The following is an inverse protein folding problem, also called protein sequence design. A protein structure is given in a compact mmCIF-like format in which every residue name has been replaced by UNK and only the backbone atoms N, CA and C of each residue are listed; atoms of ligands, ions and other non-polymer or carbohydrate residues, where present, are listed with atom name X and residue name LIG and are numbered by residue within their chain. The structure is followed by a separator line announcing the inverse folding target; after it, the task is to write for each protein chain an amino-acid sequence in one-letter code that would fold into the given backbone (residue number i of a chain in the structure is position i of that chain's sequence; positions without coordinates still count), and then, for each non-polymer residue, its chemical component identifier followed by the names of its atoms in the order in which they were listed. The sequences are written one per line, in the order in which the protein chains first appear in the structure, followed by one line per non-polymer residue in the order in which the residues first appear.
data_IF_675751609397
#
_entry.id   IF_675751609397
#
_cell.length_a   1.000
_cell.length_b   1.000
_cell.length_c   1.000
_cell.angle_alpha   90.00
_cell.angle_beta   90.00
_cell.angle_gamma   90.00
#
_symmetry.space_group_name_H-M   'P 1'
#
loop_
_entity.id
_entity.type
_entity.pdbx_description
1 polymer ?
#
# COMPACT_ATOMS: atom_id res chain seq x y z
N UNK A 1 -3.99 13.64 -4.41
CA UNK A 1 -4.03 12.10 -3.63
C UNK A 1 -3.70 12.36 -2.07
N UNK A 2 -4.50 11.65 -0.98
CA UNK A 2 -4.56 11.33 0.13
C UNK A 2 -3.37 10.28 1.01
N UNK A 3 -2.48 10.30 0.21
CA UNK A 3 -1.34 9.74 0.65
C UNK A 3 -0.01 10.37 1.45
N UNK A 4 0.92 9.74 1.49
CA UNK A 4 1.72 10.26 2.56
C UNK A 4 2.42 11.90 1.91
N UNK A 5 2.53 12.15 0.57
CA UNK A 5 2.83 12.92 -0.23
C UNK A 5 2.11 13.86 -0.09
N UNK A 6 0.96 13.72 -0.06
CA UNK A 6 -0.66 14.69 -0.37
C UNK A 6 -0.69 15.04 1.10
N UNK A 7 -1.40 14.32 1.97
CA UNK A 7 -1.34 14.88 3.58
C UNK A 7 -0.25 15.67 4.33
N UNK A 8 1.14 15.24 3.86
CA UNK A 8 2.49 16.21 4.41
C UNK A 8 2.44 17.43 3.75
N UNK A 9 2.33 17.44 1.96
CA UNK A 9 2.21 19.12 1.58
C UNK A 9 1.07 20.10 2.42
N UNK A 10 -0.24 18.56 2.67
CA UNK A 10 -1.28 19.32 3.00
C UNK A 10 -1.10 20.10 4.44
N UNK A 11 -0.48 19.72 5.48
CA UNK A 11 -0.05 20.04 6.57
C UNK A 11 0.63 20.93 6.26
N UNK A 12 1.69 20.91 5.49
CA UNK A 12 2.79 22.05 5.25
C UNK A 12 2.05 23.49 4.83
N UNK A 13 1.24 22.94 3.82
CA UNK A 13 0.10 24.13 3.36
C UNK A 13 -0.40 24.68 4.43
N UNK A 14 -1.49 23.94 5.20
CA UNK A 14 -2.82 24.80 6.04
C UNK A 14 -1.51 25.37 6.96
N UNK A 15 -0.40 25.34 7.59
CA UNK A 15 0.02 25.44 8.84
C UNK A 15 0.89 26.94 8.47
N UNK A 16 0.92 27.02 7.00
CA UNK A 16 1.24 28.78 6.25
C UNK A 16 0.15 29.33 5.71
N UNK A 17 -1.03 29.09 6.48
CA UNK A 17 -2.48 29.68 6.48
C UNK A 17 -2.68 29.70 4.56
N UNK A 18 -2.67 28.82 3.96
CA UNK A 18 -3.20 28.01 2.73
C UNK A 18 -4.79 27.13 2.72
N UNK A 19 -5.46 27.56 2.35
CA UNK A 19 -6.81 26.95 2.05
C UNK A 19 -6.58 25.48 1.07
N UNK A 20 -6.74 24.45 1.99
CA UNK A 20 -6.11 23.15 1.02
C UNK A 20 -7.21 21.89 0.65
N UNK A 21 -7.48 21.63 -0.40
CA UNK A 21 -8.24 20.79 -0.94
C UNK A 21 -7.53 19.61 -0.86
N UNK A 22 -7.50 17.74 -0.79
CA UNK A 22 -7.40 16.83 -1.22
C UNK A 22 -8.29 16.14 -1.64
N UNK A 23 -8.40 15.55 -3.16
CA UNK A 23 -8.87 14.91 -3.92
C UNK A 23 -8.13 13.66 -3.75
N UNK A 24 -8.85 12.35 -3.78
CA UNK A 24 -8.06 11.19 -3.53
C UNK A 24 -9.16 10.48 -4.42
N UNK A 25 -8.74 9.18 -5.25
CA UNK A 25 -9.48 8.22 -5.97
C UNK A 25 -10.13 7.32 -5.08
N UNK A 26 -9.39 6.60 -4.32
CA UNK A 26 -9.26 5.66 -2.51
C UNK A 26 -10.65 5.87 -2.11
N UNK A 27 -11.38 5.40 -1.09
CA UNK A 27 -12.22 5.33 -0.52
C UNK A 27 -12.47 5.61 0.63
N UNK A 28 -11.18 5.75 1.35
CA UNK A 28 -10.77 6.47 2.45
C UNK A 28 -9.17 6.89 2.51
N UNK A 29 -8.58 7.97 2.88
CA UNK A 29 -6.96 8.38 2.93
C UNK A 29 -6.24 7.74 3.40
N UNK A 30 -4.97 7.93 3.09
CA UNK A 30 -3.72 7.28 3.71
C UNK A 30 -3.12 6.46 2.69
N UNK A 31 -3.49 6.66 1.28
CA UNK A 31 -2.67 5.98 0.06
C UNK A 31 -2.43 4.43 0.52
N UNK A 32 -0.44 4.54 0.23
CA UNK A 32 0.19 3.45 0.35
C UNK A 32 -0.10 2.62 2.11
N UNK A 33 0.39 3.81 3.41
CA UNK A 33 0.06 3.45 4.47
C UNK A 33 -1.56 2.61 4.63
N UNK A 34 -2.63 3.11 3.85
CA UNK A 34 -3.83 2.21 4.27
C UNK A 34 -3.96 0.67 3.64
N UNK A 35 -3.73 0.99 2.53
CA UNK A 35 -3.44 0.19 1.25
C UNK A 35 -2.48 -1.17 1.52
N UNK A 36 -1.29 -0.44 1.63
CA UNK A 36 -0.48 -1.08 1.17
C UNK A 36 0.29 -1.93 2.40
N UNK A 37 0.48 -1.56 3.67
CA UNK A 37 0.92 -1.43 5.12
C UNK A 37 -0.31 -1.97 5.46
N UNK A 38 -0.08 -3.76 6.14
CA UNK A 38 -0.88 -4.55 6.55
C UNK A 38 -1.40 -3.56 7.93
N UNK A 39 -2.61 -3.65 8.63
CA UNK A 39 -2.79 -3.31 10.06
C UNK A 39 -1.99 -3.74 10.95
N UNK A 40 -1.91 -4.92 10.95
CA UNK A 40 -0.83 -5.50 12.24
C UNK A 40 0.73 -4.56 12.41
N UNK A 41 0.81 -4.21 11.37
CA UNK A 41 1.98 -3.12 11.40
C UNK A 41 1.99 -1.79 11.91
N UNK A 42 0.86 -1.48 10.95
CA UNK A 42 -0.03 0.33 11.05
C UNK A 42 -1.60 -0.06 11.32
N UNK A 43 -1.44 0.51 12.74
CA UNK A 43 -3.21 0.12 13.09
C UNK A 43 -3.81 1.38 12.65
N UNK A 44 -5.42 0.71 12.03
CA UNK A 44 -6.01 2.00 11.30
C UNK A 44 -5.98 2.99 12.24
N UNK A 45 -6.67 3.02 13.59
CA UNK A 45 -6.36 4.16 14.60
C UNK A 45 -5.76 5.14 14.40
N UNK A 46 -4.03 4.95 14.32
CA UNK A 46 -3.37 5.72 14.48
C UNK A 46 -3.40 6.50 13.45
N UNK A 47 -3.24 5.95 11.62
CA UNK A 47 -3.53 6.89 10.69
C UNK A 47 -4.63 7.59 10.63
N UNK A 48 -5.99 7.04 11.14
CA UNK A 48 -7.24 8.05 10.97
C UNK A 48 -6.91 9.27 11.89
N UNK A 49 -6.11 9.13 13.37
CA UNK A 49 -5.85 10.11 13.97
C UNK A 49 -4.95 11.07 13.48
N UNK A 50 -4.02 10.86 12.81
CA UNK A 50 -3.20 11.90 12.23
C UNK A 50 -3.96 12.33 11.21
N UNK A 51 -4.49 11.98 10.86
CA UNK A 51 -5.73 11.86 9.13
C UNK A 51 -6.57 13.44 9.83
N UNK A 52 -7.48 13.44 11.07
CA UNK A 52 -7.99 14.10 11.57
C UNK A 52 -7.71 14.85 12.12
N UNK A 53 -6.30 14.88 12.43
CA UNK A 53 -5.81 16.45 12.63
C UNK A 53 -5.30 17.55 11.59
N UNK A 54 -5.58 16.79 10.79
CA UNK A 54 -5.04 17.52 9.20
C UNK A 54 -6.01 18.43 9.12
N UNK A 55 -7.85 17.43 8.96
CA UNK A 55 -9.40 18.16 9.15
C UNK A 55 -9.50 19.13 10.01
N UNK A 56 -8.74 19.21 11.24
CA UNK A 56 -8.88 19.86 12.35
C UNK A 56 -8.09 21.19 11.84
N UNK A 57 -6.99 21.14 11.12
CA UNK A 57 -6.14 22.30 10.86
C UNK A 57 -7.03 23.12 9.41
N UNK A 58 -8.19 22.40 9.23
CA UNK A 58 -9.40 23.34 7.99
C UNK A 58 -8.39 22.26 6.79
N UNK A 59 -7.89 21.35 6.63
CA UNK A 59 -7.82 20.62 5.23
C UNK A 59 -8.85 19.93 4.91
N UNK A 60 -9.23 20.15 3.80
CA UNK A 60 -10.80 19.43 2.95
C UNK A 60 -10.14 18.27 2.64
N UNK A 61 -11.12 16.97 2.65
CA UNK A 61 -10.31 15.85 2.16
C UNK A 61 -11.45 14.72 1.52
N UNK A 62 -11.61 14.88 -0.12
CA UNK A 62 -12.58 14.66 -0.66
C UNK A 62 -12.58 13.29 -1.08
N UNK A 63 -12.79 12.23 -0.24
CA UNK A 63 -12.41 10.58 -1.56
C UNK A 63 -13.57 10.28 -2.21
N UNK A 64 -13.58 9.18 -2.89
CA UNK A 64 -14.22 8.76 -4.29
C UNK A 64 -14.02 9.66 -5.31
N UNK A 65 -12.86 10.40 -5.72
CA UNK A 65 -13.13 11.35 -6.53
C UNK A 65 -12.10 10.97 -7.27
N UNK A 66 -11.87 10.26 -8.19
CA UNK A 66 -11.02 10.34 -9.25
C UNK A 66 -10.87 11.92 -9.97
N UNK A 67 -9.57 11.96 -10.49
CA UNK A 67 -9.23 13.26 -11.35
C UNK A 67 -8.63 12.68 -12.96
N UNK A 68 -8.81 12.98 -13.88
CA UNK A 68 -9.06 12.51 -15.02
C UNK A 68 -8.30 13.57 -15.91
N UNK A 69 -8.25 15.04 -15.63
CA UNK A 69 -7.94 16.22 -16.05
C UNK A 69 -7.50 17.07 -15.07
N UNK A 70 -6.49 17.72 -14.88
CA UNK A 70 -5.84 18.09 -13.96
C UNK A 70 -5.96 19.75 -14.52
N UNK A 71 -5.85 20.25 -15.63
CA UNK A 71 -6.12 21.28 -15.63
C UNK A 71 -7.49 21.91 -15.74
N UNK A 72 -8.42 20.78 -16.41
CA UNK A 72 -9.77 20.94 -16.26
C UNK A 72 -10.15 21.54 -14.55
N UNK A 73 -9.82 20.51 -13.64
CA UNK A 73 -10.12 20.60 -12.52
C UNK A 73 -9.37 22.31 -11.36
N UNK A 74 -8.23 22.44 -12.18
CA UNK A 74 -7.74 23.72 -11.48
C UNK A 74 -8.38 24.71 -11.87
N UNK A 75 -8.78 24.76 -13.21
CA UNK A 75 -9.45 26.08 -13.48
C UNK A 75 -11.16 25.81 -13.03
N UNK A 76 -11.79 25.03 -12.91
CA UNK A 76 -13.49 24.79 -12.52
C UNK A 76 -13.16 25.15 -11.05
N UNK A 77 -12.34 24.52 -10.04
CA UNK A 77 -11.92 24.86 -8.82
C UNK A 77 -11.35 25.92 -8.49
N UNK A 78 -11.21 27.36 -9.43
CA UNK A 78 -10.07 28.07 -8.76
C UNK A 78 -9.03 28.32 -7.73
N UNK A 79 -8.25 26.93 -8.51
CA UNK A 79 -7.07 26.89 -7.01
C UNK A 79 -6.01 27.63 -8.04
N UNK A 80 -5.38 28.27 -7.13
CA UNK A 80 -4.06 28.74 -7.46
C UNK A 80 -2.99 27.59 -7.89
N UNK A 81 -2.63 26.50 -7.14
CA UNK A 81 -1.65 25.45 -7.73
C UNK A 81 -2.10 24.32 -7.27
N UNK A 82 -2.33 23.38 -7.99
CA UNK A 82 -1.92 21.62 -8.11
C UNK A 82 -0.73 21.27 -7.37
N UNK A 83 -1.18 20.37 -6.12
CA UNK A 83 0.23 19.49 -5.80
C UNK A 83 -0.05 17.79 -6.57
N UNK A 84 0.84 17.46 -7.56
CA UNK A 84 0.11 15.95 -7.71
C UNK A 84 0.73 15.07 -6.96
N UNK A 85 0.04 14.37 -6.01
CA UNK A 85 0.24 12.99 -4.87
C UNK A 85 0.23 12.03 -5.59
N UNK A 86 -0.19 11.34 -6.64
CA UNK A 86 -0.95 10.14 -6.93
C UNK A 86 0.19 8.93 -6.83
N UNK A 87 0.81 8.75 -6.10
CA UNK A 87 1.64 8.06 -5.74
C UNK A 87 2.00 6.73 -6.92
N UNK A 88 2.59 5.74 -6.59
CA UNK A 88 2.93 4.45 -7.18
C UNK A 88 2.30 2.91 -7.08
N UNK A 89 0.79 2.75 -7.07
CA UNK A 89 -0.06 1.90 -7.57
C UNK A 89 0.26 0.57 -8.07
N UNK A 90 0.77 0.71 -9.16
CA UNK A 90 1.46 -0.43 -10.24
C UNK A 90 2.64 -1.31 -9.67
N UNK A 91 2.46 -2.27 -9.59
CA UNK A 91 3.52 -2.67 -9.73
C UNK A 91 4.55 -3.18 -10.64
N UNK A 92 5.43 -3.31 -10.52
CA UNK A 92 6.66 -3.51 -11.48
C UNK A 92 6.24 -5.21 -12.08
N UNK A 93 6.22 -5.71 -13.19
CA UNK A 93 5.92 -6.87 -13.54
C UNK A 93 7.17 -7.74 -13.74
N UNK A 94 7.11 -8.59 -13.40
CA UNK A 94 8.23 -9.88 -13.29
C UNK A 94 7.81 -11.01 -14.36
N UNK A 95 8.88 -11.06 -15.40
CA UNK A 95 8.66 -12.01 -16.53
C UNK A 95 9.45 -13.43 -15.49
N UNK A 96 7.58 -14.13 -15.31
CA UNK A 96 8.16 -15.56 -15.13
C UNK A 96 7.32 -16.36 -16.02
N UNK A 97 7.92 -17.95 -16.58
CA UNK A 97 7.06 -18.58 -16.87
C UNK A 97 5.85 -19.17 -16.54
N UNK A 98 4.90 -19.06 -17.21
CA UNK A 98 3.53 -18.90 -17.15
C UNK A 98 2.49 -18.05 -16.09
N UNK A 99 2.85 -16.99 -16.69
CA UNK A 99 2.12 -15.73 -15.59
C UNK A 99 0.63 -15.85 -15.75
N UNK A 100 0.56 -16.44 -16.67
CA UNK A 100 -0.99 -16.13 -17.49
C UNK A 100 -1.77 -17.72 -17.06
N UNK A 101 -1.33 -18.50 -16.13
CA UNK A 101 -2.11 -19.65 -15.38
C UNK A 101 -3.11 -19.49 -13.87
N UNK A 102 -3.92 -18.22 -14.28
CA UNK A 102 -5.01 -17.74 -13.74
C UNK A 102 -4.61 -17.82 -11.82
N UNK A 103 -3.62 -18.33 -11.41
CA UNK A 103 -3.39 -18.32 -9.83
C UNK A 103 -2.29 -16.91 -9.18
N UNK A 104 -2.22 -16.07 -10.14
CA UNK A 104 -1.06 -15.37 -10.49
C UNK A 104 -1.65 -13.87 -9.72
N UNK A 105 -1.09 -13.37 -8.53
CA UNK A 105 -1.73 -12.22 -8.15
C UNK A 105 -0.50 -11.53 -7.74
N UNK A 106 -0.92 -10.20 -8.07
CA UNK A 106 0.14 -9.18 -7.75
C UNK A 106 -0.29 -8.93 -5.99
N UNK A 107 1.10 -8.77 -5.42
CA UNK A 107 1.47 -8.35 -4.00
C UNK A 107 0.41 -7.23 -3.49
N UNK A 108 0.88 -6.28 -4.29
CA UNK A 108 0.25 -4.64 -3.77
C UNK A 108 -1.21 -5.00 -3.55
N UNK A 109 -1.78 -5.08 -5.17
CA UNK A 109 -3.56 -5.27 -5.50
C UNK A 109 -3.81 -6.70 -4.30
N UNK A 110 -3.26 -7.59 -3.71
CA UNK A 110 -3.16 -8.54 -2.83
C UNK A 110 -3.38 -7.71 -1.67
N UNK A 111 -2.74 -7.28 -0.96
CA UNK A 111 -2.99 -6.58 0.07
C UNK A 111 -3.85 -5.40 0.01
N UNK A 112 -4.19 -4.41 -1.27
CA UNK A 112 -4.93 -3.46 -1.04
C UNK A 112 -6.38 -4.34 -0.97
N UNK A 113 -6.49 -5.38 -1.71
CA UNK A 113 -7.46 -6.24 -1.50
C UNK A 113 -8.17 -6.37 0.19
N UNK A 114 -6.99 -7.19 0.64
CA UNK A 114 -7.52 -7.45 1.88
C UNK A 114 -7.73 -6.31 2.78
N UNK A 115 -6.58 -4.67 2.54
CA UNK A 115 -7.31 -3.60 3.44
C UNK A 115 -8.45 -2.89 3.40
N UNK A 116 -9.05 -3.51 2.00
CA UNK A 116 -10.39 -2.77 1.70
C UNK A 116 -11.59 -3.86 2.27
N UNK A 117 -11.05 -5.14 3.22
CA UNK A 117 -12.28 -5.75 3.93
C UNK A 117 -12.47 -6.79 3.11
N UNK A 118 -11.43 -7.09 1.85
CA UNK A 118 -11.98 -8.05 0.83
C UNK A 118 -11.48 -9.63 1.57
N UNK A 119 -11.78 -10.47 1.09
CA UNK A 119 -11.00 -11.58 1.67
C UNK A 119 -10.72 -12.52 0.36
N UNK A 120 -9.60 -12.46 -0.38
CA UNK A 120 -9.54 -13.02 -1.68
C UNK A 120 -9.58 -14.49 -1.40
N UNK A 121 -9.31 -15.58 -2.46
CA UNK A 121 -9.43 -16.85 -2.10
C UNK A 121 -8.43 -17.16 -2.66
N UNK A 122 -7.29 -17.85 -1.39
CA UNK A 122 -6.02 -18.34 -1.13
C UNK A 122 -5.72 -19.41 -1.77
N UNK A 123 -4.80 -20.71 -2.27
CA UNK A 123 -4.53 -22.06 -2.04
C UNK A 123 -4.34 -22.27 -0.77
N UNK A 124 -4.08 -23.73 -0.29
CA UNK A 124 -3.82 -23.67 0.53
C UNK A 124 -1.62 -23.81 0.92
N UNK A 125 -1.30 -23.31 -0.43
CA UNK A 125 -0.07 -23.58 -0.57
C UNK A 125 -0.10 -22.10 -1.41
N UNK A 126 0.73 -20.76 -0.57
CA UNK A 126 1.17 -19.60 -1.31
C UNK A 126 3.02 -19.53 -1.57
N UNK A 127 2.79 -19.37 -2.94
CA UNK A 127 4.73 -18.86 -3.15
C UNK A 127 4.61 -17.29 -3.68
N UNK A 128 5.72 -16.59 -2.90
CA UNK A 128 5.54 -15.30 -2.81
C UNK A 128 6.88 -15.04 -3.78
N UNK A 129 7.48 -14.81 -5.08
CA UNK A 129 7.76 -14.32 -5.38
C UNK A 129 8.93 -13.07 -5.43
N UNK A 130 9.97 -12.88 -4.47
CA UNK A 130 10.22 -11.94 -4.01
C UNK A 130 11.00 -11.65 -2.50
N UNK A 131 11.85 -11.26 -1.98
CA UNK A 131 11.97 -10.85 -0.65
C UNK A 131 12.17 -9.40 0.21
N UNK A 132 11.22 -8.61 -0.39
CA UNK A 132 10.90 -7.34 -0.07
C UNK A 132 9.90 -6.93 1.22
N UNK A 133 9.79 -5.70 1.97
CA UNK A 133 8.91 -5.82 2.41
C UNK A 133 7.51 -5.92 2.30
N UNK A 134 7.04 -5.66 0.54
CA UNK A 134 5.64 -5.92 0.31
C UNK A 134 5.74 -7.54 -0.04
N UNK A 135 6.29 -8.16 -0.12
CA UNK A 135 6.62 -9.83 0.08
C UNK A 135 6.54 -10.37 1.46
N UNK A 136 7.48 -10.00 1.95
CA UNK A 136 6.89 -10.30 3.77
C UNK A 136 5.49 -10.18 4.52
N UNK A 137 5.15 -8.99 4.44
CA UNK A 137 3.64 -8.65 3.67
C UNK A 137 2.80 -9.45 3.83
N UNK A 138 3.00 -9.52 1.97
CA UNK A 138 1.99 -10.41 1.66
C UNK A 138 2.03 -11.81 2.01
N UNK A 139 3.90 -12.48 2.68
CA UNK A 139 3.41 -13.85 2.94
C UNK A 139 2.84 -14.08 4.08
N UNK A 140 3.24 -12.97 5.15
CA UNK A 140 2.29 -12.79 6.47
C UNK A 140 0.74 -12.84 6.58
N UNK A 141 -0.04 -11.99 5.46
CA UNK A 141 -1.37 -11.58 5.59
C UNK A 141 -1.76 -13.23 4.69
N UNK A 142 -1.98 -13.66 3.96
CA UNK A 142 -1.14 -14.74 3.22
C UNK A 142 -1.41 -16.38 4.12
N UNK A 143 -0.62 -16.31 5.11
CA UNK A 143 -0.49 -17.11 6.58
C UNK A 143 -1.54 -16.72 7.65
N UNK A 144 -2.62 -15.22 7.77
CA UNK A 144 -3.46 -14.95 8.33
C UNK A 144 -4.80 -15.24 7.79
N UNK A 145 -4.82 -15.22 6.17
CA UNK A 145 -6.16 -16.13 5.92
C UNK A 145 -6.18 -17.25 5.70
N UNK A 146 -4.97 -17.98 6.25
CA UNK A 146 -5.48 -19.53 6.21
C UNK A 146 -4.75 -20.50 5.52
N UNK A 147 -3.36 -19.78 4.92
CA UNK A 147 -2.37 -20.59 4.20
C UNK A 147 -1.75 -21.58 4.99
N UNK A 148 -2.00 -22.46 4.46
CA UNK A 148 -1.18 -23.83 5.21
C UNK A 148 0.30 -23.80 5.25
N UNK A 149 1.43 -23.27 3.90
CA UNK A 149 1.93 -22.69 3.56
C UNK A 149 2.53 -21.56 2.93
N UNK A 150 3.39 -20.93 3.79
CA UNK A 150 3.72 -19.26 3.05
C UNK A 150 4.94 -19.77 2.28
N UNK A 151 5.36 -19.47 1.49
CA UNK A 151 6.58 -19.35 1.04
C UNK A 151 7.36 -18.31 0.05
N UNK A 152 8.21 -17.74 0.79
CA UNK A 152 9.32 -16.60 0.38
C UNK A 152 10.13 -17.23 -1.32
N UNK A 153 10.02 -17.01 -2.03
CA UNK A 153 10.82 -17.73 -3.54
C UNK A 153 12.04 -16.27 -3.71
N UNK A 154 13.25 -16.26 -3.21
CA UNK A 154 14.06 -15.61 -3.75
C UNK A 154 15.61 -15.97 -4.32
N UNK A 155 15.85 -15.62 -5.84
CA UNK A 155 17.06 -15.84 -6.46
C UNK A 155 18.25 -14.95 -6.15
N UNK A 156 18.27 -14.66 -4.76
CA UNK A 156 19.66 -14.34 -4.29
C UNK A 156 19.69 -15.16 -2.62
N UNK A 157 20.68 -14.07 -1.88
CA UNK A 157 20.93 -14.44 -0.70
C UNK A 157 20.43 -14.12 0.03
N UNK A 158 20.34 -14.56 1.45
CA UNK A 158 19.62 -13.36 2.55
C UNK A 158 20.33 -12.22 2.65
N UNK A 159 21.16 -12.37 2.78
CA UNK A 159 22.28 -11.16 2.77
C UNK A 159 21.88 -9.80 1.80
N UNK A 160 21.39 -10.71 0.26
CA UNK A 160 21.14 -9.63 -0.36
C UNK A 160 19.70 -9.18 -0.52
N UNK A 161 18.76 -9.72 0.40
CA UNK A 161 17.38 -9.39 0.90
C UNK A 161 17.56 -7.72 1.18
N UNK A 162 16.26 -7.21 0.25
CA UNK A 162 16.23 -6.15 0.46
C UNK A 162 14.92 -5.55 1.39
N UNK A 163 14.50 -6.47 2.28
CA UNK A 163 13.50 -6.26 3.28
C UNK A 163 14.88 -6.57 4.53
N UNK A 164 13.54 -5.33 5.79
CA UNK A 164 14.41 -5.18 6.37
C UNK A 164 14.30 -6.84 7.74
N UNK A 165 15.26 -6.59 8.30
CA UNK A 165 15.52 -7.96 9.33
C UNK A 165 14.45 -8.19 10.15
N UNK A 166 14.03 -7.52 10.87
CA UNK A 166 12.98 -7.36 11.84
C UNK A 166 11.92 -7.93 11.09
N UNK A 167 11.23 -7.22 10.00
CA UNK A 167 10.36 -8.02 8.91
C UNK A 167 10.35 -9.73 8.83
N UNK A 168 11.41 -10.07 8.20
CA UNK A 168 11.70 -11.55 7.77
C UNK A 168 11.72 -12.07 8.97
N UNK A 169 12.39 -12.04 10.48
CA UNK A 169 12.42 -12.34 11.23
C UNK A 169 10.74 -12.62 11.70
N UNK A 170 9.94 -11.18 11.85
CA UNK A 170 8.43 -11.46 12.00
C UNK A 170 7.93 -12.76 11.50
N UNK A 171 8.02 -12.99 9.73
CA UNK A 171 7.10 -13.46 8.75
C UNK A 171 7.61 -14.98 9.34
N UNK A 172 9.29 -15.34 9.77
CA UNK A 172 9.61 -16.45 9.84
C UNK A 172 9.08 -17.02 11.27
N UNK A 173 8.36 -15.96 11.97
CA UNK A 173 8.02 -16.47 13.40
C UNK A 173 6.57 -16.66 13.26
N UNK A 174 5.84 -16.39 12.33
CA UNK A 174 4.59 -17.02 12.03
C UNK A 174 4.73 -17.66 10.90
N UNK A 175 5.55 -18.57 10.51
CA UNK A 175 5.94 -20.01 9.59
C UNK A 175 5.73 -19.40 8.33
N UNK A 176 6.25 -18.40 7.89
CA UNK A 176 6.75 -18.23 6.50
C UNK A 176 8.06 -19.16 6.52
N UNK A 177 8.09 -19.57 5.33
CA UNK A 177 9.26 -20.60 5.08
C UNK A 177 10.24 -19.71 3.66
N UNK A 178 11.23 -19.46 3.84
CA UNK A 178 12.69 -19.14 3.18
C UNK A 178 13.06 -20.38 2.13
N UNK A 179 13.43 -19.49 0.87
CA UNK A 179 13.98 -20.00 -0.17
C UNK A 179 14.53 -19.60 -1.10
N UNK A 180 15.86 -19.81 -0.78
CA UNK A 180 17.01 -18.88 -1.29
C UNK A 180 17.31 -19.50 -2.93
N UNK A 181 18.00 -18.45 -3.28
CA UNK A 181 18.88 -19.40 -4.68
C UNK A 181 17.84 -19.57 -5.64
N UNK A 182 16.71 -19.58 -5.66
CA UNK A 182 15.89 -20.16 -6.71
C UNK A 182 15.42 -19.46 -7.72
#
# INVERSE_FOLDING_TARGET
GAGPSGLSAAYQLAVRGHEVEIRDAMAEPGGMMRYGIPEYRLPRAVLDAEVARLVELGVVITCNTKIDDLLAEQAEGDFDAVFVAIGAHLSKRVDIPNMDAGHMVDAVTFLRDVASGNRPEIGKRVAIYGAGNTAMDAARVARRLGADDSIIIYRRTQEQMPAHVEEMEGAEREGVKMNWLR
#
